data_IF_106508032122
#
_entry.id   IF_106508032122
#
_cell.length_a   1.000
_cell.length_b   1.000
_cell.length_c   1.000
_cell.angle_alpha   90.00
_cell.angle_beta   90.00
_cell.angle_gamma   90.00
#
_symmetry.space_group_name_H-M   'P 1'
#
loop_
_entity.id
_entity.type
_entity.pdbx_description
1 polymer ?
#
# COMPACT_ATOMS: atom_id res chain seq x y z
N UNK A 1 17.33 4.59 26.16
CA UNK A 1 16.59 3.87 25.21
C UNK A 1 17.17 3.99 23.93
N UNK A 2 17.17 2.91 23.52
CA UNK A 2 18.12 3.14 21.99
C UNK A 2 16.95 3.15 20.89
N UNK A 3 16.46 4.27 20.11
CA UNK A 3 15.76 4.35 19.30
C UNK A 3 15.01 3.32 18.63
N UNK A 4 14.25 2.71 18.54
CA UNK A 4 13.89 1.32 18.03
C UNK A 4 13.55 1.84 16.04
N UNK A 5 14.80 1.23 15.59
CA UNK A 5 14.84 1.86 13.84
C UNK A 5 13.62 1.75 13.71
N UNK A 6 12.54 2.38 12.99
CA UNK A 6 11.06 1.89 12.27
C UNK A 6 11.52 1.65 11.18
N UNK A 7 11.22 0.46 10.61
CA UNK A 7 11.77 -0.21 9.64
C UNK A 7 10.21 -0.44 8.95
N UNK A 8 10.33 -0.51 7.57
CA UNK A 8 9.74 -0.55 6.69
C UNK A 8 9.84 -1.70 5.62
N UNK A 9 8.76 -2.56 5.22
CA UNK A 9 9.35 -3.72 4.35
C UNK A 9 8.07 -3.03 3.09
N UNK A 10 8.27 -3.35 2.01
CA UNK A 10 7.76 -3.04 0.87
C UNK A 10 6.85 -4.19 0.42
N UNK A 11 5.81 -4.28 0.46
CA UNK A 11 4.72 -5.35 0.33
C UNK A 11 4.11 -5.41 -1.06
N UNK A 12 4.02 -4.24 -1.72
CA UNK A 12 3.27 -4.45 -2.83
C UNK A 12 3.35 -3.25 -3.99
N UNK A 13 3.66 -3.34 -5.03
CA UNK A 13 3.57 -1.58 -5.82
C UNK A 13 2.14 -1.91 -6.60
N UNK A 14 2.32 -0.62 -6.72
CA UNK A 14 0.55 0.20 -7.26
C UNK A 14 1.08 0.43 -9.06
N UNK A 15 0.13 0.18 -10.01
CA UNK A 15 0.35 0.19 -11.54
C UNK A 15 -0.53 0.95 -11.99
N UNK A 16 -0.12 1.13 -13.04
CA UNK A 16 -1.05 1.70 -14.08
C UNK A 16 -1.82 1.52 -15.00
N UNK A 17 -2.48 1.64 -16.17
CA UNK A 17 -2.63 1.41 -17.11
C UNK A 17 -1.41 0.28 -18.02
N UNK A 18 -0.33 0.79 -18.08
CA UNK A 18 0.76 0.20 -18.00
C UNK A 18 1.07 -1.10 -17.02
N UNK A 19 1.14 -2.24 -17.45
CA UNK A 19 1.57 -3.01 -16.48
C UNK A 19 2.73 -3.60 -15.81
N UNK A 20 3.52 -3.37 -16.87
CA UNK A 20 5.45 -3.17 -16.71
C UNK A 20 5.59 -2.07 -15.53
N UNK A 21 4.81 -1.15 -15.60
CA UNK A 21 5.35 0.16 -15.08
C UNK A 21 4.82 0.46 -13.48
N UNK A 22 5.61 0.16 -13.09
CA UNK A 22 5.59 0.51 -11.56
C UNK A 22 5.42 2.10 -11.27
N UNK A 23 3.88 2.57 -10.58
CA UNK A 23 3.88 3.88 -10.46
C UNK A 23 4.25 4.39 -9.15
N UNK A 24 4.14 3.34 -7.77
CA UNK A 24 4.66 3.50 -6.42
C UNK A 24 4.98 1.91 -5.52
N UNK A 25 5.04 1.99 -5.01
CA UNK A 25 5.40 1.52 -3.98
C UNK A 25 5.07 1.49 -2.52
N UNK A 26 4.23 0.13 -2.21
CA UNK A 26 3.18 0.05 -0.91
C UNK A 26 4.69 -0.46 0.78
N UNK A 27 4.59 0.37 1.43
CA UNK A 27 5.36 -0.36 2.79
C UNK A 27 4.74 -0.49 3.93
N UNK A 28 4.72 -1.58 3.94
CA UNK A 28 4.34 -1.39 6.31
C UNK A 28 5.25 -1.37 7.31
N UNK A 29 4.88 -0.52 7.70
CA UNK A 29 5.81 -0.03 9.11
C UNK A 29 5.77 -1.24 10.43
N UNK A 30 7.00 -1.41 11.14
CA UNK A 30 5.98 -2.37 12.63
C UNK A 30 5.72 -1.56 13.09
N UNK A 31 5.14 -0.47 12.86
CA UNK A 31 3.88 0.11 13.60
C UNK A 31 2.76 -0.29 12.95
N UNK A 32 2.52 -1.24 12.29
CA UNK A 32 1.40 -1.53 10.88
C UNK A 32 0.76 -0.27 10.44
N UNK A 33 1.49 0.92 10.13
CA UNK A 33 0.94 2.09 10.02
C UNK A 33 1.28 1.51 8.08
N UNK A 34 0.64 1.92 6.80
CA UNK A 34 0.62 1.89 5.70
C UNK A 34 1.44 3.19 5.20
N UNK A 35 2.34 2.82 3.83
CA UNK A 35 2.54 3.78 3.52
C UNK A 35 3.35 4.09 1.93
N UNK A 36 2.91 4.66 1.15
CA UNK A 36 3.11 5.12 -0.34
C UNK A 36 4.60 5.78 -0.62
N UNK A 37 5.28 4.82 -1.34
CA UNK A 37 6.43 5.66 -2.09
C UNK A 37 5.51 6.02 -3.53
N UNK A 38 5.41 7.29 -3.96
CA UNK A 38 5.31 7.68 -5.36
C UNK A 38 6.87 7.80 -5.79
N UNK A 39 6.87 6.85 -7.27
CA UNK A 39 7.34 7.07 -8.57
C UNK A 39 7.14 8.07 -9.35
N UNK A 40 6.05 7.89 -9.70
CA UNK A 40 4.97 8.79 -10.45
C UNK A 40 3.53 9.22 -10.06
N UNK A 41 3.55 10.29 -8.70
CA UNK A 41 2.11 10.71 -8.93
C UNK A 41 1.00 11.19 -9.94
N UNK A 42 1.54 11.82 -11.00
CA UNK A 42 0.81 12.42 -11.67
C UNK A 42 -0.12 11.06 -12.33
N UNK A 43 -0.35 9.87 -12.76
CA UNK A 43 -0.94 8.87 -13.06
C UNK A 43 -1.53 8.16 -12.37
N UNK A 44 -3.18 8.02 -12.12
CA UNK A 44 -3.89 7.19 -10.87
C UNK A 44 -3.15 5.79 -11.07
N UNK A 45 -2.93 5.39 -9.81
CA UNK A 45 -2.95 3.36 -9.94
C UNK A 45 -4.34 3.24 -9.96
N UNK A 46 -4.01 1.76 -10.98
CA UNK A 46 -5.34 1.31 -10.96
C UNK A 46 -5.16 -0.06 -10.37
N UNK A 47 -4.36 -0.64 -10.24
CA UNK A 47 -4.20 -1.90 -9.48
C UNK A 47 -2.70 -1.80 -8.90
N UNK A 48 -2.95 -2.91 -7.72
CA UNK A 48 -2.53 -3.19 -6.85
C UNK A 48 -1.58 -4.54 -7.32
N UNK A 49 -0.40 -4.89 -6.53
CA UNK A 49 0.47 -6.37 -7.22
C UNK A 49 1.70 -6.84 -6.07
N UNK A 50 1.07 -7.76 -5.28
CA UNK A 50 0.05 -8.62 -4.49
C UNK A 50 -1.34 -7.66 -4.31
N UNK A 51 -2.16 -7.81 -4.53
CA UNK A 51 -3.56 -7.41 -3.52
C UNK A 51 -3.07 -7.55 -1.97
N UNK A 52 -3.79 -6.70 -1.26
CA UNK A 52 -3.21 -6.19 0.20
C UNK A 52 -3.55 -7.54 1.08
N UNK A 53 -3.22 -8.71 1.97
CA UNK A 53 -4.21 -9.27 2.39
C UNK A 53 -5.66 -8.45 3.55
N UNK A 54 -6.68 -8.78 3.51
CA UNK A 54 -7.32 -8.46 4.35
C UNK A 54 -6.98 -8.01 6.17
N UNK A 55 -6.01 -8.91 6.44
CA UNK A 55 -5.86 -8.69 8.13
C UNK A 55 -4.30 -7.84 8.03
N UNK A 56 -4.13 -7.19 6.64
CA UNK A 56 -2.65 -6.25 6.71
C UNK A 56 -3.83 -5.27 7.08
N UNK A 57 -4.92 -4.70 5.84
CA UNK A 57 -5.38 -3.52 6.03
C UNK A 57 -6.44 -3.50 7.34
N UNK A 58 -6.88 -4.68 7.87
CA UNK A 58 -7.66 -4.51 8.94
C UNK A 58 -7.08 -3.78 10.10
N UNK A 59 -5.44 -4.19 10.14
CA UNK A 59 -4.69 -3.65 11.19
C UNK A 59 -4.38 -2.37 11.29
N UNK A 60 -4.06 -1.71 9.32
CA UNK A 60 -3.50 -0.77 9.20
C UNK A 60 -4.26 0.22 9.55
N UNK A 61 -5.83 0.18 9.65
CA UNK A 61 -7.12 1.13 9.83
C UNK A 61 -6.87 1.64 11.11
N UNK A 62 -6.63 0.13 12.32
CA UNK A 62 -6.82 0.71 13.86
C UNK A 62 -5.73 1.69 14.03
N UNK A 63 -4.50 1.24 13.50
CA UNK A 63 -3.43 2.42 14.02
C UNK A 63 -3.76 4.16 12.82
N UNK A 64 -4.02 3.85 11.40
CA UNK A 64 -4.32 4.96 11.19
C UNK A 64 -5.05 5.12 9.83
N UNK A 65 -6.53 5.78 9.98
CA UNK A 65 -7.23 5.34 9.26
C UNK A 65 -7.34 6.90 8.37
N UNK A 66 -6.85 6.88 6.74
CA UNK A 66 -6.78 8.21 6.27
C UNK A 66 -6.72 7.87 4.86
N UNK A 67 -6.67 8.44 3.71
CA UNK A 67 -6.52 8.29 2.17
C UNK A 67 -5.77 7.28 1.38
N UNK A 68 -4.44 7.27 2.54
CA UNK A 68 -3.40 5.95 1.90
C UNK A 68 -4.27 4.90 2.07
N UNK A 69 -5.17 4.28 3.50
CA UNK A 69 -5.86 2.97 3.82
C UNK A 69 -6.83 2.94 3.01
N UNK A 70 -7.63 3.99 2.55
CA UNK A 70 -8.76 3.99 1.61
C UNK A 70 -8.47 3.45 0.37
N UNK A 71 -7.50 3.99 -0.60
CA UNK A 71 -7.27 4.16 -1.93
C UNK A 71 -6.28 1.93 -1.53
N UNK A 72 -5.72 2.06 -0.62
CA UNK A 72 -4.83 0.93 -0.70
C UNK A 72 -6.05 -0.20 -0.63
N UNK A 73 -7.21 -0.27 0.11
CA UNK A 73 -8.31 -1.11 0.54
C UNK A 73 -9.15 -1.07 -0.68
N UNK A 74 -9.46 -0.01 -1.88
CA UNK A 74 -10.09 -0.42 -2.85
C UNK A 74 -9.38 -1.20 -3.85
N UNK A 75 -7.80 -0.75 -4.00
CA UNK A 75 -7.32 -1.51 -4.78
C UNK A 75 -7.44 -3.16 -4.81
N UNK A 76 -6.78 -3.07 -3.41
CA UNK A 76 -6.77 -4.77 -2.72
C UNK A 76 -8.20 -5.18 -2.89
N UNK A 77 -9.48 -4.86 -3.12
CA UNK A 77 -10.86 -5.42 -3.19
C UNK A 77 -11.03 -5.70 -4.88
N UNK A 78 -10.72 -4.56 -5.36
CA UNK A 78 -10.71 -4.75 -6.71
C UNK A 78 -10.14 -5.89 -7.39
N UNK A 79 -9.00 -6.04 -6.79
CA UNK A 79 -8.02 -6.81 -7.17
C UNK A 79 -8.31 -8.47 -6.70
N UNK A 80 -9.02 -8.50 -6.01
CA UNK A 80 -9.61 -9.94 -5.66
C UNK A 80 -10.92 -10.25 -6.19
N UNK A 81 -11.36 -9.32 -6.96
CA UNK A 81 -12.77 -9.38 -7.81
C UNK A 81 -12.48 -10.34 -9.28
N UNK A 82 -11.70 -10.06 -9.59
CA UNK A 82 -10.75 -9.63 -10.90
C UNK A 82 -10.33 -11.18 -10.95
#
# INVERSE_FOLDING_TARGET
MKAVKAEAAPIARLIGADPDRTLAWVYVWNTSELSILWLDRRVPPKFIDPPLPKGVLDQAITVTSDDVTDLLTALSERASDA
#
